data_IF_464544609482
#
_entry.id   IF_464544609482
#
_cell.length_a   1.000
_cell.length_b   1.000
_cell.length_c   1.000
_cell.angle_alpha   90.00
_cell.angle_beta   90.00
_cell.angle_gamma   90.00
#
_symmetry.space_group_name_H-M   'P 1'
#
loop_
_entity.id
_entity.type
_entity.pdbx_description
1 polymer ?
#
# COMPACT_ATOMS: atom_id res chain seq x y z
N UNK A 1 -21.42 -12.12 0.35
CA UNK A 1 -20.89 -12.29 -1.62
C UNK A 1 -20.60 -11.35 -1.71
N UNK A 2 -20.55 -10.63 -1.47
CA UNK A 2 -20.09 -8.75 -2.05
C UNK A 2 -18.48 -8.40 -2.04
N UNK A 3 -17.90 -8.82 -1.53
CA UNK A 3 -16.36 -8.47 -1.57
C UNK A 3 -15.29 -8.38 -2.55
N UNK A 4 -15.79 -9.38 -3.66
CA UNK A 4 -14.38 -9.53 -4.86
C UNK A 4 -14.52 -8.51 -6.00
N UNK A 5 -15.14 -7.46 -5.87
CA UNK A 5 -15.09 -5.91 -6.92
C UNK A 5 -14.18 -5.17 -6.50
N UNK A 6 -13.83 -5.12 -5.58
CA UNK A 6 -12.87 -3.86 -4.84
C UNK A 6 -11.11 -4.62 -4.35
N UNK A 7 -10.79 -6.01 -5.19
CA UNK A 7 -9.67 -6.59 -5.49
C UNK A 7 -9.31 -7.45 -6.56
N UNK A 8 -8.94 -6.57 -7.50
CA UNK A 8 -8.75 -7.28 -8.91
C UNK A 8 -7.49 -9.18 -8.92
N UNK A 9 -7.43 -9.39 -7.68
CA UNK A 9 -7.16 -10.46 -7.86
C UNK A 9 -7.92 -11.44 -7.83
N UNK A 10 -9.11 -11.77 -7.16
CA UNK A 10 -10.23 -12.32 -6.20
C UNK A 10 -10.23 -13.37 -7.30
N UNK A 11 -9.96 -13.66 -8.76
CA UNK A 11 -10.29 -14.85 -9.56
C UNK A 11 -8.98 -15.03 -10.51
N UNK A 12 -9.10 -16.70 -9.82
CA UNK A 12 -7.87 -17.55 -11.13
C UNK A 12 -8.80 -19.32 -10.01
N UNK A 13 -8.76 -19.79 -11.44
CA UNK A 13 -8.85 -21.55 -11.66
C UNK A 13 -7.98 -22.27 -10.62
N UNK A 14 -8.88 -23.86 -10.48
CA UNK A 14 -7.78 -24.47 -9.69
C UNK A 14 -6.93 -25.05 -10.84
N UNK A 15 -6.13 -25.93 -10.79
CA UNK A 15 -5.32 -26.65 -11.49
C UNK A 15 -3.82 -26.87 -10.95
N UNK A 16 -3.39 -27.32 -10.13
CA UNK A 16 -2.05 -28.13 -9.24
C UNK A 16 -1.15 -28.74 -10.56
N UNK A 17 0.25 -28.21 -10.72
CA UNK A 17 0.94 -29.16 -11.44
C UNK A 17 2.50 -28.82 -10.26
N UNK A 18 3.03 -29.83 -10.21
CA UNK A 18 4.62 -30.39 -10.08
C UNK A 18 5.63 -29.07 -9.99
N UNK A 19 6.35 -29.37 -9.20
CA UNK A 19 7.91 -28.44 -9.43
C UNK A 19 8.82 -29.11 -10.21
N UNK A 20 9.59 -29.04 -11.04
CA UNK A 20 11.15 -29.09 -11.55
C UNK A 20 12.15 -28.64 -10.74
N UNK A 21 13.59 -29.53 -10.84
CA UNK A 21 14.33 -29.41 -9.85
C UNK A 21 15.50 -27.93 -10.67
N UNK A 22 16.19 -27.38 -9.47
CA UNK A 22 16.68 -26.26 -9.88
C UNK A 22 18.22 -26.63 -10.77
N UNK A 23 18.67 -25.78 -11.72
CA UNK A 23 20.18 -25.84 -12.13
C UNK A 23 21.02 -25.40 -11.29
N UNK A 24 22.45 -26.06 -11.69
CA UNK A 24 23.84 -25.56 -10.70
C UNK A 24 23.99 -24.55 -11.20
N UNK A 25 25.01 -23.37 -10.42
CA UNK A 25 25.27 -22.18 -10.65
C UNK A 25 26.81 -22.55 -11.09
N UNK A 26 27.64 -21.89 -11.84
CA UNK A 26 29.08 -22.22 -12.15
C UNK A 26 30.04 -21.06 -11.06
N UNK A 27 30.99 -20.94 -10.70
CA UNK A 27 31.80 -20.01 -9.34
C UNK A 27 32.03 -18.77 -10.35
N UNK A 28 32.02 -17.24 -10.06
CA UNK A 28 32.64 -16.24 -10.79
C UNK A 28 33.92 -16.02 -10.27
N UNK A 29 34.90 -15.60 -11.41
CA UNK A 29 35.85 -15.14 -12.00
C UNK A 29 36.77 -13.94 -11.19
N UNK A 30 37.28 -14.10 -10.65
CA UNK A 30 38.19 -12.88 -9.92
C UNK A 30 38.22 -11.54 -10.84
N UNK A 31 37.40 -10.15 -10.22
CA UNK A 31 38.07 -8.78 -10.79
C UNK A 31 39.31 -8.43 -10.28
N UNK A 32 39.76 -7.60 -10.95
CA UNK A 32 41.16 -7.02 -10.54
C UNK A 32 40.37 -5.13 -10.32
N UNK A 33 41.33 -4.93 -9.37
CA UNK A 33 41.77 -3.28 -8.58
C UNK A 33 41.15 -2.25 -9.14
N UNK A 34 40.55 -1.71 -9.43
CA UNK A 34 40.17 -0.41 -9.36
C UNK A 34 40.34 0.87 -9.08
N UNK A 35 41.18 1.71 -8.55
CA UNK A 35 41.73 2.75 -7.69
C UNK A 35 40.50 3.88 -8.23
N UNK A 36 40.28 4.41 -6.28
CA UNK A 36 39.50 5.35 -6.27
C UNK A 36 39.92 7.07 -5.84
N UNK A 37 39.83 8.05 -6.84
CA UNK A 37 40.07 9.25 -6.81
C UNK A 37 39.12 10.65 -5.72
N UNK A 38 40.06 10.97 -4.93
CA UNK A 38 39.43 11.40 -3.71
C UNK A 38 38.41 12.77 -4.77
N UNK A 39 37.58 13.50 -4.60
CA UNK A 39 36.79 14.26 -4.44
C UNK A 39 36.06 14.91 -3.22
N UNK A 40 36.22 15.94 -2.71
CA UNK A 40 35.35 16.69 -1.45
C UNK A 40 34.16 17.37 -2.51
N UNK A 41 33.16 17.25 -2.09
CA UNK A 41 31.86 18.16 -2.39
C UNK A 41 30.99 18.39 -1.43
N UNK A 42 30.67 20.21 -0.97
CA UNK A 42 30.27 20.62 -0.30
C UNK A 42 28.97 20.72 -0.34
N UNK A 43 27.94 20.49 0.81
CA UNK A 43 26.84 20.17 0.75
C UNK A 43 25.97 21.56 0.97
N UNK A 44 25.14 22.34 -0.19
CA UNK A 44 24.06 23.20 -0.11
C UNK A 44 22.97 22.68 0.49
N UNK A 45 22.23 23.08 1.31
CA UNK A 45 20.67 22.38 1.08
C UNK A 45 19.54 22.43 0.01
N UNK A 46 18.78 21.55 -0.13
CA UNK A 46 18.16 21.06 -1.65
C UNK A 46 16.98 22.04 -1.63
N UNK A 47 17.11 22.94 -2.89
CA UNK A 47 15.86 23.52 -3.09
C UNK A 47 14.53 23.13 -3.87
N UNK A 48 13.61 22.94 -3.16
CA UNK A 48 12.34 21.83 -3.19
C UNK A 48 11.73 22.53 -4.22
N UNK A 49 11.78 23.92 -4.45
CA UNK A 49 10.65 24.45 -6.30
C UNK A 49 11.06 24.20 -7.43
N UNK A 50 12.58 23.36 -7.75
CA UNK A 50 13.46 23.17 -8.42
C UNK A 50 13.04 21.74 -8.50
N UNK A 51 12.95 21.47 -7.73
CA UNK A 51 12.70 19.64 -7.91
C UNK A 51 11.52 19.55 -8.17
N UNK A 52 10.23 20.24 -7.79
CA UNK A 52 8.59 20.19 -8.51
C UNK A 52 8.65 20.78 -9.93
N UNK A 53 9.53 21.17 -10.45
CA UNK A 53 9.26 22.08 -11.88
C UNK A 53 9.93 20.95 -12.48
N UNK A 54 11.29 20.62 -12.27
CA UNK A 54 12.09 19.53 -13.18
C UNK A 54 11.73 17.92 -13.42
N UNK A 55 10.79 17.51 -11.87
CA UNK A 55 10.09 15.95 -12.46
C UNK A 55 8.67 16.99 -13.98
N UNK A 56 8.21 17.69 -12.97
CA UNK A 56 7.32 18.30 -14.15
C UNK A 56 7.72 18.53 -15.60
N UNK A 57 8.82 18.79 -15.89
CA UNK A 57 9.54 19.09 -17.19
C UNK A 57 10.35 17.88 -17.99
N UNK A 58 11.00 16.83 -17.11
CA UNK A 58 10.95 15.99 -17.11
C UNK A 58 10.37 15.00 -17.48
N UNK A 59 8.88 14.75 -17.52
CA UNK A 59 7.90 14.34 -17.69
C UNK A 59 7.14 14.56 -19.02
N UNK A 60 8.16 15.66 -19.28
CA UNK A 60 7.40 16.30 -21.05
C UNK A 60 8.56 15.77 -21.99
N UNK A 61 9.69 15.44 -21.65
CA UNK A 61 10.97 15.67 -22.33
C UNK A 61 11.97 13.94 -21.90
N UNK A 62 11.09 13.11 -21.75
CA UNK A 62 12.25 12.29 -21.53
C UNK A 62 12.07 11.19 -23.06
N UNK A 63 13.84 11.05 -23.20
CA UNK A 63 14.11 10.15 -24.85
C UNK A 63 13.52 8.75 -24.48
N UNK A 64 12.53 9.04 -25.52
CA UNK A 64 11.85 7.11 -25.81
C UNK A 64 12.52 6.59 -26.35
N UNK A 65 13.31 5.46 -25.31
CA UNK A 65 14.06 4.26 -25.92
C UNK A 65 13.06 4.12 -26.66
N UNK A 66 14.01 3.05 -27.79
CA UNK A 66 12.82 2.77 -29.20
C UNK A 66 12.67 1.11 -28.33
N UNK A 67 11.14 0.99 -27.76
CA UNK A 67 10.50 -0.03 -27.19
C UNK A 67 9.94 0.14 -28.46
N UNK A 68 9.72 -1.42 -29.02
CA UNK A 68 9.02 -1.88 -30.12
C UNK A 68 7.29 -1.10 -30.10
N UNK A 69 7.12 -0.39 -31.13
CA UNK A 69 5.74 -0.03 -30.77
C UNK A 69 4.64 -0.60 -30.75
N UNK A 70 4.95 -2.10 -31.19
CA UNK A 70 3.48 -3.24 -31.11
C UNK A 70 4.12 -3.56 -29.52
N UNK A 71 5.05 -3.74 -28.79
CA UNK A 71 5.03 -4.28 -27.11
C UNK A 71 3.98 -2.57 -26.56
N UNK A 72 4.36 -1.53 -27.09
CA UNK A 72 3.72 -0.50 -26.76
C UNK A 72 1.67 -0.65 -26.59
N UNK A 73 1.63 -1.04 -27.60
CA UNK A 73 0.27 -0.85 -28.05
C UNK A 73 -0.42 -2.07 -26.83
N UNK A 74 0.48 -3.22 -26.76
CA UNK A 74 -0.50 -4.19 -26.27
C UNK A 74 -0.42 -4.28 -24.63
N UNK A 75 0.49 -3.16 -24.23
CA UNK A 75 0.28 -2.57 -22.52
C UNK A 75 -1.11 -1.66 -22.84
N UNK A 76 -1.17 -0.66 -23.65
CA UNK A 76 -1.96 0.13 -23.61
C UNK A 76 -3.64 -0.10 -24.16
N UNK A 77 -3.66 -1.21 -24.63
CA UNK A 77 -4.86 -2.07 -24.79
C UNK A 77 -5.32 -2.76 -23.86
N UNK A 78 -4.52 -3.06 -22.83
CA UNK A 78 -4.95 -3.93 -21.23
C UNK A 78 -5.38 -2.75 -19.99
N UNK A 79 -5.30 -1.22 -20.74
CA UNK A 79 -6.39 -0.37 -19.94
C UNK A 79 -7.44 -0.44 -20.26
N UNK A 80 -8.39 -0.91 -19.21
CA UNK A 80 -9.91 -0.16 -19.71
C UNK A 80 -10.17 0.69 -18.63
N UNK A 81 -10.78 2.18 -19.71
CA UNK A 81 -11.43 2.75 -19.06
C UNK A 81 -13.01 2.27 -18.23
N UNK A 82 -13.04 2.88 -16.86
CA UNK A 82 -13.88 2.58 -16.28
C UNK A 82 -15.61 3.29 -16.36
N UNK A 83 -16.61 2.33 -16.57
CA UNK A 83 -17.64 3.41 -16.77
C UNK A 83 -18.00 4.15 -15.60
N UNK A 84 -18.93 4.98 -15.80
CA UNK A 84 -19.77 5.83 -14.89
C UNK A 84 -20.14 5.14 -14.12
N UNK A 85 -21.10 4.10 -14.21
CA UNK A 85 -21.43 3.54 -13.19
C UNK A 85 -20.26 2.74 -11.77
N UNK A 86 -19.37 2.32 -12.62
CA UNK A 86 -18.05 1.73 -11.91
C UNK A 86 -17.46 2.74 -11.01
N UNK A 87 -16.83 4.30 -11.64
CA UNK A 87 -16.97 5.48 -11.12
C UNK A 87 -17.31 5.64 -9.84
N UNK A 88 -19.06 5.41 -10.04
CA UNK A 88 -19.64 5.94 -8.81
C UNK A 88 -20.03 4.87 -8.05
N UNK A 89 -20.09 3.36 -8.55
CA UNK A 89 -19.80 2.54 -7.29
C UNK A 89 -19.10 2.12 -6.38
N UNK A 90 -17.82 2.67 -6.90
CA UNK A 90 -16.51 2.44 -5.82
C UNK A 90 -16.85 3.09 -4.60
N UNK A 91 -16.95 4.51 -4.74
CA UNK A 91 -16.96 5.54 -3.33
C UNK A 91 -18.09 5.21 -2.65
N UNK A 92 -19.27 4.46 -3.59
CA UNK A 92 -20.78 4.12 -2.74
C UNK A 92 -19.95 2.78 -1.61
N UNK A 93 -19.39 2.04 -2.26
CA UNK A 93 -19.14 0.69 -1.61
C UNK A 93 -18.10 1.02 -0.18
N UNK A 94 -17.33 1.83 -0.54
CA UNK A 94 -16.23 2.06 0.61
C UNK A 94 -17.31 2.99 1.51
N UNK A 95 -18.08 3.89 1.28
CA UNK A 95 -18.78 5.05 2.70
C UNK A 95 -19.29 3.16 3.25
N UNK A 96 -20.07 2.55 2.04
CA UNK A 96 -21.01 1.34 2.89
C UNK A 96 -19.97 0.91 3.95
N UNK A 97 -18.64 0.01 3.47
CA UNK A 97 -17.64 -0.77 3.92
C UNK A 97 -17.12 0.17 5.42
N UNK A 98 -16.90 1.35 5.44
CA UNK A 98 -16.74 2.22 6.65
C UNK A 98 -17.52 2.38 7.66
N UNK A 99 -18.68 2.77 7.00
CA UNK A 99 -20.09 2.68 8.26
C UNK A 99 -20.38 1.22 8.77
N UNK A 100 -20.54 0.65 7.84
CA UNK A 100 -19.93 -1.14 8.34
C UNK A 100 -19.47 -1.14 9.41
N UNK A 101 -18.25 -1.14 9.04
CA UNK A 101 -17.17 -1.59 10.16
C UNK A 101 -16.68 -0.43 11.73
N UNK A 102 -17.57 0.58 11.64
CA UNK A 102 -17.24 1.97 12.47
C UNK A 102 -18.31 2.02 13.27
N UNK A 103 -19.30 2.14 12.61
CA UNK A 103 -20.42 3.16 12.88
C UNK A 103 -21.51 2.22 13.42
N UNK A 104 -21.43 1.23 12.69
CA UNK A 104 -22.65 -0.28 12.68
C UNK A 104 -22.58 -0.52 14.58
N UNK A 105 -21.25 -1.26 14.68
CA UNK A 105 -21.06 -1.83 15.98
C UNK A 105 -21.82 -0.65 17.03
N UNK A 106 -20.61 0.69 16.93
CA UNK A 106 -21.17 1.90 17.83
C UNK A 106 -22.46 2.59 17.93
N UNK A 107 -23.38 2.03 16.93
CA UNK A 107 -24.88 2.03 16.71
C UNK A 107 -25.53 1.03 17.58
N UNK A 108 -25.20 -0.18 17.58
CA UNK A 108 -25.56 -1.69 17.94
C UNK A 108 -24.94 -1.05 19.50
N UNK A 109 -24.86 -0.09 20.64
CA UNK A 109 -23.95 -0.01 21.72
C UNK A 109 -24.45 0.86 22.60
N UNK A 110 -24.93 2.09 21.89
CA UNK A 110 -25.27 3.19 22.44
C UNK A 110 -26.87 3.82 21.97
N UNK A 111 -27.37 4.74 22.48
CA UNK A 111 -28.31 5.93 22.07
C UNK A 111 -27.81 6.74 20.72
N UNK A 112 -28.43 7.00 19.89
CA UNK A 112 -28.05 8.01 18.55
C UNK A 112 -26.81 9.06 19.19
N UNK A 113 -27.93 9.77 20.28
CA UNK A 113 -27.09 11.37 20.78
C UNK A 113 -25.76 10.63 21.21
N UNK A 114 -25.27 9.61 21.57
CA UNK A 114 -24.23 10.04 21.87
C UNK A 114 -22.98 9.60 20.67
N UNK A 115 -23.68 8.63 19.85
CA UNK A 115 -22.79 8.68 18.63
C UNK A 115 -22.38 9.96 17.96
N UNK A 116 -23.67 11.32 17.97
CA UNK A 116 -23.65 12.35 17.61
C UNK A 116 -22.77 13.32 17.93
N UNK A 117 -22.90 13.41 19.61
CA UNK A 117 -22.06 14.43 20.64
C UNK A 117 -20.63 13.78 21.03
N UNK A 118 -19.88 12.45 20.46
CA UNK A 118 -18.87 12.08 20.40
C UNK A 118 -18.02 12.62 19.24
N UNK A 119 -17.68 13.67 18.93
CA UNK A 119 -16.28 14.70 18.24
C UNK A 119 -15.12 13.58 17.98
N UNK A 120 -14.91 12.91 18.68
CA UNK A 120 -14.06 11.67 19.00
C UNK A 120 -14.27 10.63 17.87
N UNK A 121 -15.47 9.70 17.59
CA UNK A 121 -15.75 8.97 17.06
C UNK A 121 -16.19 9.20 15.62
N UNK A 122 -16.83 10.58 15.57
CA UNK A 122 -16.77 11.37 14.66
C UNK A 122 -16.14 11.22 13.10
N UNK A 123 -14.73 11.70 13.86
CA UNK A 123 -13.72 12.16 12.43
C UNK A 123 -13.14 10.98 11.80
N UNK A 124 -12.72 9.77 12.56
CA UNK A 124 -12.46 8.87 12.20
C UNK A 124 -12.89 7.92 10.59
N UNK A 125 -14.22 7.84 10.62
CA UNK A 125 -14.31 7.74 9.05
C UNK A 125 -14.24 8.69 8.65
N UNK A 126 -14.09 9.63 8.44
CA UNK A 126 -13.82 10.69 7.43
C UNK A 126 -12.37 10.02 7.12
N UNK A 127 -11.47 9.82 8.22
CA UNK A 127 -10.32 9.93 8.37
C UNK A 127 -10.31 8.42 6.97
N UNK A 128 -10.61 7.15 7.55
CA UNK A 128 -10.66 6.05 6.61
C UNK A 128 -11.33 6.40 5.11
N UNK A 129 -11.62 7.68 5.12
CA UNK A 129 -12.63 7.60 3.88
C UNK A 129 -11.31 8.20 2.83
N UNK A 130 -11.52 9.05 3.68
CA UNK A 130 -10.15 9.78 2.62
C UNK A 130 -8.62 9.03 2.51
N UNK A 131 -8.15 8.05 3.42
CA UNK A 131 -7.00 7.26 3.02
C UNK A 131 -7.22 6.31 2.42
N UNK A 132 -8.49 5.52 2.34
CA UNK A 132 -8.94 4.29 1.13
C UNK A 132 -9.33 4.99 -0.15
N UNK A 133 -9.50 6.44 -0.39
CA UNK A 133 -10.00 7.05 -1.27
C UNK A 133 -8.81 7.81 -2.38
N UNK A 134 -7.66 8.79 -1.51
CA UNK A 134 -6.90 9.47 -2.05
C UNK A 134 -5.57 8.97 -2.76
N UNK A 135 -5.88 7.49 -2.74
CA UNK A 135 -4.37 6.39 -3.81
C UNK A 135 -5.40 6.08 -5.06
N UNK A 136 -6.49 5.31 -3.82
CA UNK A 136 -7.28 4.49 -5.24
C UNK A 136 -8.30 4.87 -6.13
N UNK A 137 -8.88 5.89 -5.39
CA UNK A 137 -9.80 6.55 -6.46
C UNK A 137 -9.09 7.83 -7.54
N UNK A 138 -8.43 8.67 -7.43
CA UNK A 138 -7.57 9.40 -8.27
C UNK A 138 -6.92 8.23 -9.55
N UNK A 139 -6.43 7.13 -9.23
CA UNK A 139 -5.71 6.09 -9.82
C UNK A 139 -6.85 5.86 -10.36
N UNK A 140 -7.59 4.99 -9.99
CA UNK A 140 -8.61 4.54 -10.88
C UNK A 140 -9.13 5.23 -11.94
N UNK A 141 -9.58 6.48 -11.82
CA UNK A 141 -10.14 7.10 -12.55
C UNK A 141 -9.70 7.81 -13.63
N UNK A 142 -8.19 8.22 -13.82
CA UNK A 142 -7.27 8.67 -14.42
C UNK A 142 -6.69 7.27 -15.23
N UNK A 143 -6.18 6.24 -14.92
CA UNK A 143 -6.12 4.87 -15.36
C UNK A 143 -6.59 4.04 -15.41
N UNK A 144 -7.77 3.91 -15.46
CA UNK A 144 -8.88 3.16 -15.01
C UNK A 144 -8.64 1.25 -14.63
N UNK A 145 -9.21 0.39 -15.29
CA UNK A 145 -8.63 -0.96 -14.86
C UNK A 145 -7.50 -1.51 -15.35
N UNK A 146 -6.43 -2.32 -14.86
CA UNK A 146 -5.47 -3.10 -15.67
C UNK A 146 -5.62 -4.40 -15.82
N UNK A 147 -6.11 -4.60 -16.79
CA UNK A 147 -6.06 -6.43 -17.02
C UNK A 147 -5.12 -7.20 -16.94
N UNK A 148 -4.62 -8.11 -15.99
CA UNK A 148 -2.87 -8.93 -15.82
C UNK A 148 -3.13 -9.82 -16.68
N UNK A 149 -2.02 -9.74 -17.50
CA UNK A 149 -1.72 -11.30 -18.54
C UNK A 149 -1.77 -12.13 -17.89
N UNK A 150 -2.31 -13.37 -18.80
CA UNK A 150 -2.91 -14.62 -17.97
C UNK A 150 -1.60 -15.12 -18.13
N UNK A 151 -0.49 -14.92 -18.24
CA UNK A 151 0.77 -15.76 -18.20
C UNK A 151 1.41 -15.00 -17.20
N UNK A 152 1.21 -13.88 -16.48
CA UNK A 152 1.69 -13.48 -15.07
C UNK A 152 1.77 -14.19 -13.61
N UNK A 153 2.70 -15.05 -14.24
CA UNK A 153 2.39 -16.24 -13.33
C UNK A 153 3.12 -15.96 -12.03
N UNK A 154 3.57 -14.65 -11.81
CA UNK A 154 3.86 -14.53 -10.61
C UNK A 154 2.73 -14.12 -9.92
N UNK A 155 2.13 -15.13 -8.83
CA UNK A 155 0.98 -15.71 -8.10
C UNK A 155 1.53 -14.89 -6.79
N UNK A 156 0.97 -13.72 -6.32
CA UNK A 156 1.30 -13.52 -4.70
C UNK A 156 1.58 -14.17 -3.73
N UNK A 157 2.46 -14.41 -3.38
CA UNK A 157 2.75 -15.71 -2.36
C UNK A 157 2.45 -15.70 -1.16
N UNK A 158 1.37 -14.51 -0.64
CA UNK A 158 -0.26 -14.75 0.04
C UNK A 158 -0.81 -15.70 -0.15
N UNK A 159 -1.60 -16.74 -0.25
CA UNK A 159 -2.81 -17.54 0.19
C UNK A 159 -3.93 -16.76 -0.13
N UNK A 160 -5.33 -16.89 -0.89
CA UNK A 160 -6.86 -16.09 -0.52
C UNK A 160 -6.83 -16.00 0.97
N UNK A 161 -6.65 -17.25 1.52
CA UNK A 161 -7.48 -17.58 2.84
C UNK A 161 -6.27 -16.52 4.22
N UNK A 162 -5.01 -15.78 3.95
CA UNK A 162 -4.18 -15.40 4.22
C UNK A 162 -4.89 -13.49 4.60
N UNK A 163 -5.01 -13.49 3.49
CA UNK A 163 -5.90 -12.09 3.49
C UNK A 163 -7.20 -11.88 3.66
N UNK A 164 -8.04 -12.99 3.59
CA UNK A 164 -9.35 -12.96 4.21
C UNK A 164 -9.50 -12.93 5.66
N UNK A 165 -8.03 -14.22 6.36
CA UNK A 165 -7.82 -14.20 7.89
C UNK A 165 -7.16 -12.82 8.43
N UNK A 166 -6.76 -12.06 7.78
CA UNK A 166 -6.16 -10.80 7.82
C UNK A 166 -7.55 -9.91 8.36
N UNK A 167 -8.16 -9.60 6.83
CA UNK A 167 -9.13 -8.76 6.84
C UNK A 167 -10.37 -9.36 8.12
N UNK A 168 -10.30 -9.92 7.72
CA UNK A 168 -11.43 -10.54 9.44
C UNK A 168 -10.95 -10.29 10.69
N UNK A 169 -9.77 -10.30 11.03
CA UNK A 169 -8.78 -9.77 11.89
C UNK A 169 -9.11 -8.53 12.21
N UNK A 170 -8.80 -7.70 11.07
CA UNK A 170 -8.97 -6.10 10.64
C UNK A 170 -10.22 -5.48 11.71
N UNK A 171 -11.58 -6.25 11.00
CA UNK A 171 -12.96 -6.27 10.61
C UNK A 171 -13.38 -6.24 12.39
N UNK A 172 -13.48 -7.78 13.17
CA UNK A 172 -13.33 -8.06 14.23
C UNK A 172 -12.59 -6.95 15.47
N UNK A 173 -11.45 -6.83 15.00
CA UNK A 173 -10.62 -5.71 15.81
C UNK A 173 -11.31 -4.66 16.06
N UNK A 174 -11.42 -3.53 14.68
CA UNK A 174 -12.37 -2.57 14.82
C UNK A 174 -13.78 -2.41 15.42
N UNK A 175 -14.36 -3.69 14.83
CA UNK A 175 -15.65 -3.79 15.69
C UNK A 175 -15.72 -3.74 16.89
N UNK A 176 -14.99 -4.72 18.04
CA UNK A 176 -14.93 -4.76 19.13
C UNK A 176 -14.43 -3.24 19.69
N UNK A 177 -13.44 -2.92 19.12
CA UNK A 177 -12.60 -1.38 19.92
C UNK A 177 -13.56 -0.16 19.56
N UNK A 178 -14.65 0.02 18.32
CA UNK A 178 -15.60 0.57 18.51
C UNK A 178 -17.17 0.56 19.21
N UNK A 179 -17.39 -0.73 19.57
CA UNK A 179 -18.30 -1.11 20.52
C UNK A 179 -17.68 -0.43 21.88
N UNK A 180 -16.55 -1.27 22.31
CA UNK A 180 -15.95 -0.78 23.48
C UNK A 180 -15.74 0.63 23.79
N UNK A 181 -15.55 1.15 22.80
CA UNK A 181 -15.03 3.19 22.73
C UNK A 181 -16.05 3.82 23.43
N UNK A 182 -17.40 3.40 22.51
CA UNK A 182 -18.86 3.77 22.94
C UNK A 182 -19.59 3.59 24.06
N UNK A 183 -18.87 2.72 24.52
CA UNK A 183 -19.46 2.57 25.93
C UNK A 183 -18.77 2.78 27.30
N UNK A 184 -17.87 3.58 26.98
CA UNK A 184 -16.87 4.22 28.45
C UNK A 184 -15.71 5.10 27.79
N UNK A 185 -15.59 5.60 26.56
CA UNK A 185 -14.62 7.07 26.63
C UNK A 185 -14.09 7.55 27.35
N UNK A 186 -12.64 8.11 27.40
CA UNK A 186 -12.59 9.16 28.32
C UNK A 186 -11.56 10.03 27.24
N UNK A 187 -11.56 11.12 27.14
CA UNK A 187 -10.30 12.10 26.32
C UNK A 187 -9.26 11.91 27.06
N UNK A 188 -7.99 11.56 26.60
CA UNK A 188 -6.77 11.43 27.35
C UNK A 188 -5.68 12.59 26.66
N UNK A 189 -4.82 13.52 27.20
CA UNK A 189 -3.82 14.00 26.74
C UNK A 189 -3.37 13.88 25.31
N UNK A 190 -3.00 12.37 25.33
CA UNK A 190 -2.46 11.47 23.95
C UNK A 190 -3.70 11.40 22.78
N UNK A 191 -4.34 11.55 23.08
CA UNK A 191 -5.69 11.53 22.02
C UNK A 191 -5.15 12.64 20.64
N UNK A 192 -4.64 13.46 20.96
CA UNK A 192 -4.23 14.43 19.87
C UNK A 192 -2.91 14.08 18.72
N UNK A 193 -1.61 13.14 19.68
CA UNK A 193 -0.68 12.59 19.10
C UNK A 193 -1.40 10.89 18.07
N UNK A 194 -2.29 10.50 18.76
CA UNK A 194 -2.83 9.40 18.19
C UNK A 194 -3.18 9.94 16.74
N UNK A 195 -4.42 10.75 16.39
CA UNK A 195 -5.07 11.83 15.90
C UNK A 195 -3.68 12.37 14.62
N UNK A 196 -2.31 12.61 14.78
CA UNK A 196 -1.26 13.41 14.20
C UNK A 196 -0.79 12.17 13.32
N UNK A 197 -0.97 11.14 13.94
CA UNK A 197 -0.64 9.74 13.27
C UNK A 197 -0.97 9.09 12.49
N UNK A 198 -3.00 9.07 13.07
CA UNK A 198 -3.68 8.49 11.74
C UNK A 198 -3.50 9.85 10.46
N UNK A 199 -3.09 11.04 10.60
CA UNK A 199 -3.07 12.11 9.50
C UNK A 199 -1.93 11.90 9.22
N UNK A 200 -0.79 11.58 9.83
CA UNK A 200 0.80 11.29 9.08
C UNK A 200 0.52 10.02 7.95
N UNK A 201 -0.34 8.92 8.48
CA UNK A 201 -0.64 8.00 7.17
C UNK A 201 -1.55 8.27 6.34
N UNK A 202 -2.26 8.76 6.68
CA UNK A 202 -3.30 9.73 5.02
C UNK A 202 -1.65 10.12 4.26
N UNK A 203 -1.28 11.35 4.37
CA UNK A 203 -0.61 11.88 3.67
C UNK A 203 0.75 10.83 3.04
N UNK A 204 1.50 9.93 3.68
CA UNK A 204 2.41 8.60 3.47
C UNK A 204 1.81 8.23 2.32
N UNK A 205 0.86 7.72 2.47
CA UNK A 205 -0.26 7.14 1.68
C UNK A 205 -0.43 7.58 0.27
N UNK A 206 -0.83 9.27 -0.06
CA UNK A 206 -1.26 10.26 -0.46
C UNK A 206 0.00 10.60 -1.79
N UNK A 207 1.20 10.13 -0.79
CA UNK A 207 2.84 10.80 -1.39
C UNK A 207 3.20 9.68 -2.00
N UNK A 208 3.05 8.16 -1.30
CA UNK A 208 3.13 6.99 -1.77
C UNK A 208 2.55 6.29 -2.99
N UNK A 209 1.39 6.88 -3.34
CA UNK A 209 0.58 6.56 -4.44
C UNK A 209 0.57 7.15 -5.08
N UNK A 210 0.90 8.80 -5.13
CA UNK A 210 1.50 9.49 -6.67
C UNK A 210 2.64 9.24 -6.72
N UNK A 211 3.78 8.71 -6.33
CA UNK A 211 5.30 8.72 -6.79
C UNK A 211 4.59 6.92 -7.24
N UNK A 212 4.22 6.04 -7.07
CA UNK A 212 3.81 4.75 -7.60
C UNK A 212 2.78 4.86 -9.09
N UNK A 213 1.95 5.82 -8.74
CA UNK A 213 1.41 6.33 -10.18
C UNK A 213 0.46 5.06 -10.76
N UNK A 214 0.80 5.09 -12.16
CA UNK A 214 0.40 4.05 -12.59
C UNK A 214 0.46 2.45 -12.59
N UNK A 215 1.44 2.23 -11.38
CA UNK A 215 2.07 1.05 -11.21
C UNK A 215 1.49 0.78 -9.58
N UNK A 216 0.43 1.59 -9.14
CA UNK A 216 -0.29 1.19 -7.55
C UNK A 216 -0.60 -0.11 -7.50
N UNK A 217 -1.54 -0.69 -8.60
CA UNK A 217 -1.78 -2.14 -8.33
C UNK A 217 -1.25 -3.02 -9.29
N UNK A 218 0.24 -2.85 -9.79
CA UNK A 218 1.10 -3.68 -10.30
C UNK A 218 2.44 -4.53 -10.13
N UNK A 219 2.09 -4.81 -8.80
CA UNK A 219 3.62 -5.63 -8.31
C UNK A 219 4.06 -6.69 -8.93
N UNK A 220 3.28 -7.46 -9.73
CA UNK A 220 3.79 -8.32 -10.53
C UNK A 220 3.28 -8.28 -11.76
N UNK A 221 3.54 -6.65 -12.42
CA UNK A 221 3.62 -6.13 -13.97
C UNK A 221 4.03 -4.97 -13.53
N UNK A 222 5.08 -4.64 -12.89
CA UNK A 222 5.50 -3.35 -12.58
C UNK A 222 6.24 -2.33 -14.03
N UNK A 223 6.43 -1.96 -14.43
CA UNK A 223 6.80 -1.27 -15.81
C UNK A 223 8.13 -0.56 -15.38
N UNK A 224 7.81 0.19 -14.16
CA UNK A 224 9.21 1.01 -13.60
C UNK A 224 9.51 0.41 -11.98
N UNK A 225 10.44 0.58 -11.52
CA UNK A 225 11.16 0.93 -10.52
C UNK A 225 10.82 1.91 -9.42
N UNK A 226 10.40 1.89 -8.52
CA UNK A 226 10.15 3.97 -8.29
C UNK A 226 10.59 3.61 -6.69
N UNK A 227 11.58 4.69 -6.98
CA UNK A 227 12.70 4.63 -5.49
C UNK A 227 12.91 5.83 -5.10
N UNK A 228 11.83 6.88 -5.12
CA UNK A 228 11.56 8.26 -4.80
C UNK A 228 10.80 8.32 -4.14
N UNK A 229 10.25 9.45 -3.43
CA UNK A 229 9.79 9.94 -2.39
C UNK A 229 9.64 9.07 -1.22
N UNK A 230 8.50 8.82 -0.24
CA UNK A 230 8.57 7.92 0.52
C UNK A 230 9.30 6.18 0.67
N UNK A 231 10.11 6.21 -0.74
CA UNK A 231 10.32 5.04 -1.18
C UNK A 231 11.61 5.13 -0.94
N UNK A 232 12.46 6.35 -0.62
CA UNK A 232 13.69 6.46 -0.06
C UNK A 232 13.68 6.00 0.85
N UNK A 233 13.08 6.30 1.75
CA UNK A 233 12.74 5.64 3.24
C UNK A 233 12.94 4.57 4.14
N UNK A 234 11.77 3.99 2.92
CA UNK A 234 11.29 2.71 3.37
C UNK A 234 10.79 1.65 1.77
N UNK A 235 11.06 0.34 2.12
CA UNK A 235 10.81 -0.31 0.83
C UNK A 235 9.15 0.18 0.38
N UNK A 236 8.41 -0.18 1.59
CA UNK A 236 6.54 -0.73 1.63
C UNK A 236 6.39 0.61 2.50
N UNK A 237 5.80 1.74 2.18
CA UNK A 237 5.35 3.20 2.84
C UNK A 237 3.88 2.91 2.67
N UNK A 238 3.45 2.41 1.77
CA UNK A 238 1.58 2.23 1.72
C UNK A 238 1.75 1.30 3.01
N UNK A 239 2.33 0.25 2.68
CA UNK A 239 1.95 -1.04 4.27
C UNK A 239 2.35 -0.47 5.36
N UNK A 240 3.69 0.66 5.58
CA UNK A 240 3.66 1.48 6.63
C UNK A 240 2.39 2.24 6.95
N UNK A 241 1.84 2.86 6.07
CA UNK A 241 0.50 3.89 6.45
C UNK A 241 -0.14 2.76 6.91
N UNK A 242 -0.56 1.66 6.48
CA UNK A 242 -1.87 0.32 6.84
C UNK A 242 -1.09 0.28 8.24
N UNK A 243 -0.69 0.08 8.68
CA UNK A 243 -0.10 -0.07 9.92
C UNK A 243 -0.05 1.46 10.61
N UNK A 244 0.06 2.12 10.52
CA UNK A 244 0.04 3.39 11.18
C UNK A 244 -1.71 4.14 11.47
N UNK A 245 -2.44 3.83 10.48
CA UNK A 245 -3.63 4.20 10.68
C UNK A 245 -4.02 3.25 11.61
N UNK A 246 -3.87 1.81 11.38
CA UNK A 246 -5.14 1.12 12.17
C UNK A 246 -4.56 0.74 13.24
N UNK A 247 -3.40 0.88 13.69
CA UNK A 247 -2.36 0.88 14.96
C UNK A 247 -3.08 2.34 15.65
N UNK A 248 -3.00 3.53 15.05
CA UNK A 248 -3.60 4.66 15.60
C UNK A 248 -5.02 4.71 15.86
N UNK A 249 -5.73 3.86 15.27
CA UNK A 249 -7.23 3.89 15.44
C UNK A 249 -7.48 3.06 16.25
N UNK A 250 -6.71 2.30 16.84
CA UNK A 250 -7.83 1.18 17.73
C UNK A 250 -6.93 1.74 18.86
N UNK A 251 -5.71 2.21 18.87
CA UNK A 251 -5.32 3.18 20.57
C UNK A 251 -5.79 4.33 20.72
N UNK A 252 -6.44 5.03 19.52
CA UNK A 252 -7.14 5.76 19.78
C UNK A 252 -9.02 5.19 20.42
N UNK A 253 -9.48 4.28 19.74
CA UNK A 253 -10.43 3.62 20.31
C UNK A 253 -10.63 2.81 22.02
N UNK A 254 -8.89 3.20 22.40
CA UNK A 254 -8.62 2.43 23.76
C UNK A 254 -8.91 0.87 23.94
N UNK A 255 -8.79 0.36 22.90
CA UNK A 255 -9.16 -0.78 22.74
C UNK A 255 -7.82 -1.84 22.69
N UNK A 256 -7.00 -1.90 23.90
CA UNK A 256 -5.56 -2.80 23.98
C UNK A 256 -5.62 -3.95 23.63
N UNK A 257 -6.96 -5.29 23.95
CA UNK A 257 -6.65 -6.30 23.27
C UNK A 257 -6.69 -6.04 21.06
N UNK A 258 -7.74 -5.31 20.86
CA UNK A 258 -8.39 -5.23 19.76
C UNK A 258 -6.82 -4.68 18.99
N UNK A 259 -5.72 -3.80 19.57
CA UNK A 259 -4.38 -3.50 19.24
C UNK A 259 -3.75 -4.55 18.76
N UNK A 260 -3.23 -5.09 20.18
CA UNK A 260 -2.48 -6.61 20.28
C UNK A 260 -2.64 -7.39 19.17
N UNK A 261 -4.14 -8.07 19.41
CA UNK A 261 -4.65 -8.71 18.06
C UNK A 261 -4.33 -8.16 16.30
N UNK A 262 -4.80 -7.30 16.38
CA UNK A 262 -3.98 -6.66 15.31
C UNK A 262 -2.70 -6.65 14.70
N UNK A 263 -1.93 -5.97 15.66
CA UNK A 263 -0.38 -5.71 15.22
C UNK A 263 -0.01 -7.58 15.14
N UNK A 264 -0.66 -8.64 16.03
CA UNK A 264 -0.24 -9.38 15.63
C UNK A 264 -0.46 -10.32 14.15
N UNK A 265 -1.69 -9.96 13.77
CA UNK A 265 -2.23 -10.84 12.33
C UNK A 265 -1.37 -9.55 11.84
N UNK A 266 -1.33 -8.75 11.64
CA UNK A 266 -0.27 -7.97 10.53
C UNK A 266 1.16 -7.90 10.62
N UNK A 267 1.35 -8.55 11.46
CA UNK A 267 2.99 -8.55 11.47
C UNK A 267 2.95 -10.59 10.62
N UNK A 268 2.25 -11.61 10.93
CA UNK A 268 1.83 -12.48 10.75
C UNK A 268 1.37 -12.31 9.01
N UNK A 269 0.95 -11.28 8.45
CA UNK A 269 0.20 -11.54 7.28
C UNK A 269 1.20 -10.51 6.34
N UNK A 270 2.11 -9.93 7.11
CA UNK A 270 2.88 -8.61 5.82
C UNK A 270 4.23 -9.53 6.09
N UNK A 271 4.69 -10.47 7.22
CA UNK A 271 6.22 -11.40 7.27
C UNK A 271 6.04 -12.46 5.54
N UNK A 272 4.58 -12.19 5.37
CA UNK A 272 4.49 -13.64 4.38
C UNK A 272 4.44 -12.75 3.24
N UNK A 273 3.82 -11.85 3.04
CA UNK A 273 3.60 -10.92 1.49
C UNK A 273 4.56 -10.08 1.36
N UNK A 274 5.72 -9.49 2.11
CA UNK A 274 6.92 -8.39 1.74
C UNK A 274 7.63 -9.12 1.10
N UNK A 275 8.09 -10.82 1.34
CA UNK A 275 9.00 -11.33 0.75
C UNK A 275 8.60 -11.78 -0.37
N UNK A 276 7.43 -12.37 -0.61
CA UNK A 276 6.71 -12.59 -1.88
C UNK A 276 6.78 -11.47 -2.71
N UNK A 277 6.68 -10.32 -2.80
CA UNK A 277 6.19 -9.20 -3.69
C UNK A 277 8.08 -8.67 -3.34
N UNK A 278 8.56 -9.18 -2.81
CA UNK A 278 9.98 -8.28 -2.89
C UNK A 278 10.72 -9.47 -4.02
N UNK A 279 10.51 -10.78 -3.80
CA UNK A 279 11.01 -11.82 -4.75
C UNK A 279 10.16 -11.66 -6.15
N UNK A 280 8.96 -11.07 -6.25
CA UNK A 280 8.34 -10.80 -7.90
C UNK A 280 9.36 -9.78 -8.50
N UNK A 281 9.50 -8.83 -7.29
CA UNK A 281 10.30 -7.24 -7.87
C UNK A 281 11.94 -7.53 -7.88
N UNK A 282 12.30 -8.66 -7.35
CA UNK A 282 13.94 -8.92 -7.99
C UNK A 282 13.59 -9.62 -9.46
N UNK A 283 12.94 -10.46 -9.55
CA UNK A 283 12.78 -11.01 -10.41
C UNK A 283 12.63 -10.11 -11.67
N UNK A 284 12.07 -8.58 -11.61
CA UNK A 284 11.30 -8.14 -12.86
C UNK A 284 12.62 -7.10 -13.17
N UNK A 285 13.27 -6.78 -11.75
CA UNK A 285 14.05 -5.76 -12.04
C UNK A 285 16.17 -5.79 -11.63
N UNK A 286 15.92 -7.10 -11.29
CA UNK A 286 17.01 -7.73 -10.91
C UNK A 286 18.32 -6.44 -10.40
N UNK A 287 19.30 -6.40 -10.72
CA UNK A 287 20.96 -5.71 -10.14
C UNK A 287 19.76 -4.25 -9.78
N UNK A 288 18.62 -3.57 -10.29
CA UNK A 288 18.35 -2.43 -10.03
C UNK A 288 17.68 -2.61 -8.30
N UNK A 289 16.46 -3.42 -8.98
CA UNK A 289 16.37 -4.24 -7.55
C UNK A 289 17.61 -4.30 -5.95
N UNK A 290 18.18 -5.25 -6.16
CA UNK A 290 19.16 -5.37 -5.24
C UNK A 290 20.01 -4.24 -4.71
N UNK A 291 20.61 -3.04 -5.95
CA UNK A 291 21.15 -1.82 -5.42
C UNK A 291 19.94 -1.14 -4.48
N UNK A 292 18.52 -1.03 -4.62
CA UNK A 292 17.54 -0.33 -4.48
C UNK A 292 17.37 -0.95 -2.91
N UNK A 293 17.39 -1.88 -2.60
CA UNK A 293 17.76 -2.54 -1.42
C UNK A 293 18.14 -2.63 0.01
N UNK A 294 20.02 -2.16 -1.24
CA UNK A 294 20.96 -1.44 -0.31
C UNK A 294 20.97 -0.62 -0.24
N UNK A 295 20.34 0.40 -0.89
CA UNK A 295 20.06 2.14 -0.44
C UNK A 295 19.06 2.60 0.25
N UNK A 296 18.12 1.66 0.73
CA UNK A 296 16.87 1.53 1.11
C UNK A 296 16.59 0.42 2.34
N UNK A 297 17.45 0.00 3.04
CA UNK A 297 17.72 -1.23 3.67
C UNK A 297 16.28 -1.22 4.60
N UNK A 298 15.32 -0.17 5.35
CA UNK A 298 14.39 -0.86 6.12
C UNK A 298 13.15 -1.21 4.65
N UNK A 299 12.58 -2.08 5.24
CA UNK A 299 11.43 -2.63 4.86
C UNK A 299 9.93 -1.92 5.75
N UNK A 300 9.96 -1.31 6.66
CA UNK A 300 8.78 -0.96 7.40
C UNK A 300 8.97 0.06 8.30
N UNK A 301 9.67 -0.37 9.17
CA UNK A 301 10.00 0.54 10.18
C UNK A 301 11.97 0.66 10.33
N UNK A 302 12.14 2.06 10.11
CA UNK A 302 13.23 2.98 10.12
C UNK A 302 14.03 2.10 11.37
N UNK A 303 14.64 1.35 11.19
CA UNK A 303 16.11 0.76 11.73
C UNK A 303 15.00 -0.81 13.24
N UNK A 304 13.81 -1.06 12.43
CA UNK A 304 13.29 -2.30 13.43
C UNK A 304 13.12 -3.30 12.34
N UNK A 305 13.33 -3.41 11.21
CA UNK A 305 13.19 -3.87 9.78
C UNK A 305 13.18 -3.49 8.44
#
# INVERSE_FOLDING_TARGET
MILPSMLPWARADFSTPCLPAPPSVPAPAACKDVRLGSGRHSLTAPDWRHAFRRKAIEFRGAPRSRASTTGQREDSERWRALSLPEKLLQPVQLVVAIWLLLLLPAGLASSPRRICGGFALGSLPFEYLIFFSVGTLPRAWRYGRYAKPPDSSAKPGTRRSDFALFLLCVLIAHATAAFSFVSGHQIRPWDGILRAVRLSAIVLTALAAWHLGRNYDRVAASSELVTTGPYKLVRHPIYLSYLLLFAGSLLYLQSFLSSVILLAAATVFYSRRIPAEEEILRQTFGERWDAFCTSTPARLLPLLY
#
